data_IF_897086888646
#
_entry.id   IF_897086888646
#
_cell.length_a   1.000
_cell.length_b   1.000
_cell.length_c   1.000
_cell.angle_alpha   90.00
_cell.angle_beta   90.00
_cell.angle_gamma   90.00
#
_symmetry.space_group_name_H-M   'P 1'
#
loop_
_entity.id
_entity.type
_entity.pdbx_description
1 polymer ?
#
# COMPACT_ATOMS: atom_id res chain seq x y z
N UNK A 1 27.51 -11.72 3.13
CA UNK A 1 25.91 -12.09 2.29
C UNK A 1 25.00 -12.15 3.88
N UNK A 2 24.03 -11.30 4.88
CA UNK A 2 23.39 -12.02 5.68
C UNK A 2 22.69 -11.30 6.36
N UNK A 3 21.58 -11.06 5.12
CA UNK A 3 20.03 -10.37 5.14
C UNK A 3 18.96 -11.35 5.22
N UNK A 4 19.38 -12.65 4.67
CA UNK A 4 17.97 -13.60 4.48
C UNK A 4 17.55 -14.04 5.62
N UNK A 5 18.18 -14.06 6.93
CA UNK A 5 17.83 -14.50 8.35
C UNK A 5 17.13 -13.53 9.23
N UNK A 6 16.66 -12.43 8.81
CA UNK A 6 16.02 -11.49 9.91
C UNK A 6 14.51 -11.81 9.77
N UNK A 7 13.56 -12.04 8.76
CA UNK A 7 12.43 -12.50 8.94
C UNK A 7 11.38 -13.06 7.72
N UNK A 8 10.78 -13.97 9.00
CA UNK A 8 10.60 -15.74 8.10
C UNK A 8 9.11 -14.70 7.53
N UNK A 9 8.89 -15.21 6.42
CA UNK A 9 7.52 -14.82 5.47
C UNK A 9 6.32 -14.40 6.11
N UNK A 10 6.48 -15.10 6.99
CA UNK A 10 5.25 -15.64 8.20
C UNK A 10 5.14 -13.73 8.89
N UNK A 11 5.92 -13.57 9.18
CA UNK A 11 5.95 -12.32 10.07
C UNK A 11 6.29 -11.14 9.45
N UNK A 12 6.60 -11.05 8.63
CA UNK A 12 6.46 -10.42 7.59
C UNK A 12 5.24 -10.26 6.96
N UNK A 13 4.32 -11.02 6.92
CA UNK A 13 3.14 -10.73 6.50
C UNK A 13 1.88 -10.42 7.61
N UNK A 14 2.33 -10.79 8.92
CA UNK A 14 1.89 -10.19 10.30
C UNK A 14 2.02 -8.64 10.00
N UNK A 15 3.19 -8.31 9.83
CA UNK A 15 4.11 -6.94 9.79
C UNK A 15 2.90 -6.08 9.08
N UNK A 16 2.17 -6.53 7.59
CA UNK A 16 1.41 -6.19 6.36
C UNK A 16 0.01 -6.46 7.41
N UNK A 17 -0.21 -6.72 8.16
CA UNK A 17 -1.36 -6.98 8.30
C UNK A 17 -2.20 -5.81 9.76
N UNK A 18 -1.47 -4.72 9.70
CA UNK A 18 -2.42 -3.80 9.78
C UNK A 18 -2.34 -3.26 8.75
N UNK A 19 -3.37 -3.07 8.05
CA UNK A 19 -4.20 -1.89 7.43
C UNK A 19 -4.34 -0.64 7.35
N UNK A 20 -3.34 0.24 6.48
CA UNK A 20 -2.91 1.31 6.35
C UNK A 20 -4.31 1.64 5.61
N UNK A 21 -5.22 2.66 6.20
CA UNK A 21 -6.16 2.99 4.95
C UNK A 21 -5.73 4.41 4.64
N UNK A 22 -6.39 5.15 3.67
CA UNK A 22 -6.70 6.41 3.26
C UNK A 22 -7.68 6.91 3.02
N UNK A 23 -8.07 7.88 3.51
CA UNK A 23 -9.50 8.72 2.99
C UNK A 23 -9.30 9.46 2.32
N UNK A 24 -8.13 9.91 1.77
CA UNK A 24 -8.32 11.16 1.00
C UNK A 24 -7.64 12.75 2.29
N UNK A 25 -8.61 13.56 2.24
CA UNK A 25 -8.33 14.56 2.66
C UNK A 25 -8.41 14.83 3.79
N UNK A 26 -8.94 13.30 4.68
CA UNK A 26 -8.46 13.58 6.49
C UNK A 26 -7.16 12.79 7.08
N UNK A 27 -6.69 12.87 5.78
CA UNK A 27 -4.96 12.28 6.05
C UNK A 27 -3.82 12.61 5.58
N UNK A 28 -3.24 12.95 6.31
CA UNK A 28 -1.62 13.03 6.00
C UNK A 28 -1.16 11.81 4.64
N UNK A 29 -1.19 12.25 3.31
CA UNK A 29 -0.58 11.51 2.03
C UNK A 29 0.91 11.38 2.01
N UNK A 30 1.44 12.28 2.82
CA UNK A 30 2.79 12.15 2.64
C UNK A 30 3.38 10.92 3.99
N UNK A 31 2.89 11.23 5.11
CA UNK A 31 3.09 9.76 6.09
C UNK A 31 2.92 8.70 5.93
N UNK A 32 1.54 8.56 5.03
CA UNK A 32 0.63 7.72 5.38
C UNK A 32 1.82 6.56 3.89
N UNK A 33 2.37 7.56 2.65
CA UNK A 33 3.00 7.08 1.49
C UNK A 33 4.32 6.41 2.04
N UNK A 34 4.91 7.21 3.34
CA UNK A 34 6.09 6.81 3.55
C UNK A 34 6.06 5.66 4.76
N UNK A 35 4.74 5.39 5.33
CA UNK A 35 5.24 3.77 6.02
C UNK A 35 4.66 2.93 5.01
N UNK A 36 4.00 3.04 4.28
CA UNK A 36 3.99 1.82 2.70
C UNK A 36 5.16 1.45 1.68
N UNK A 37 5.90 2.73 1.73
CA UNK A 37 7.59 2.42 0.94
C UNK A 37 8.26 1.80 1.44
N UNK A 38 8.03 1.90 3.12
CA UNK A 38 9.49 1.35 3.82
C UNK A 38 8.82 -0.37 4.14
N UNK A 39 7.32 -0.84 4.29
CA UNK A 39 6.95 -1.71 4.02
C UNK A 39 7.03 -2.39 2.83
N UNK A 40 6.91 -1.52 1.07
CA UNK A 40 7.32 -2.70 0.14
C UNK A 40 8.51 -2.77 0.13
N UNK A 41 9.63 -1.57 -0.03
CA UNK A 41 10.98 -2.08 0.23
C UNK A 41 11.68 -3.48 1.12
N UNK A 42 10.79 -3.28 2.05
CA UNK A 42 11.26 -4.86 2.98
C UNK A 42 10.30 -6.75 2.39
N UNK A 43 9.52 -5.87 1.63
CA UNK A 43 9.43 -7.31 0.87
C UNK A 43 9.48 -7.20 -0.73
N UNK A 44 9.75 -6.64 -1.03
CA UNK A 44 10.57 -6.28 -2.46
C UNK A 44 9.01 -6.42 -3.53
N UNK A 45 8.04 -5.61 -3.30
CA UNK A 45 6.97 -5.52 -3.94
C UNK A 45 7.20 -4.99 -5.12
N UNK A 46 6.59 -5.79 -6.42
CA UNK A 46 6.97 -5.02 -7.76
C UNK A 46 5.51 -3.63 -7.91
N UNK A 47 5.69 -2.73 -8.46
CA UNK A 47 4.88 -1.35 -8.73
C UNK A 47 3.36 -2.10 -8.98
N UNK A 48 3.20 -3.35 -9.54
CA UNK A 48 1.67 -3.68 -10.16
C UNK A 48 0.92 -4.55 -8.74
N UNK A 49 2.11 -4.86 -7.68
CA UNK A 49 1.91 -5.53 -6.36
C UNK A 49 1.65 -4.50 -5.39
N UNK A 50 2.70 -3.20 -5.66
CA UNK A 50 2.07 -2.03 -4.89
C UNK A 50 1.03 -1.25 -4.69
N UNK A 51 0.20 -1.36 -6.54
CA UNK A 51 -0.46 -0.66 -6.71
C UNK A 51 -1.67 -1.45 -6.61
N UNK A 52 -1.86 -2.96 -6.54
CA UNK A 52 -3.39 -3.61 -5.96
C UNK A 52 -3.40 -3.46 -4.60
N UNK A 53 -2.20 -3.29 -3.79
CA UNK A 53 -2.60 -3.42 -2.36
C UNK A 53 -2.80 -1.55 -2.17
N UNK A 54 -2.78 -0.96 -3.05
CA UNK A 54 -2.77 0.70 -2.39
C UNK A 54 -4.55 0.61 -2.97
N UNK A 55 -4.59 -0.09 -3.91
CA UNK A 55 -6.01 0.33 -4.67
C UNK A 55 -7.22 -0.18 -3.62
N UNK A 56 -6.89 -1.11 -2.89
CA UNK A 56 -7.96 -1.54 -2.19
C UNK A 56 -7.67 -1.24 -0.46
N UNK A 57 -6.97 -0.68 -0.18
CA UNK A 57 -6.83 0.18 0.94
C UNK A 57 -7.32 1.94 1.29
N UNK A 58 -7.50 2.15 -0.06
CA UNK A 58 -8.34 3.41 -0.45
C UNK A 58 -9.73 3.39 0.44
N UNK A 59 -10.19 4.41 1.08
CA UNK A 59 -11.51 4.68 1.75
C UNK A 59 -12.23 6.11 1.17
N UNK A 60 -13.04 6.49 1.61
CA UNK A 60 -14.32 7.76 1.54
C UNK A 60 -13.81 8.62 0.63
N UNK A 61 -13.26 9.65 0.57
CA UNK A 61 -13.01 10.60 -0.91
C UNK A 61 -12.17 10.15 -1.78
N UNK A 62 -10.70 8.92 -1.53
CA UNK A 62 -9.77 8.47 -2.16
C UNK A 62 -10.31 7.94 -2.72
N UNK A 63 -11.03 6.48 -1.95
CA UNK A 63 -11.64 5.80 -3.05
C UNK A 63 -12.66 5.79 -4.01
N UNK A 64 -13.41 6.67 -3.88
CA UNK A 64 -14.47 7.78 -4.46
C UNK A 64 -13.40 8.75 -6.19
N UNK A 65 -12.39 8.94 -5.72
CA UNK A 65 -11.46 9.34 -6.60
C UNK A 65 -10.49 8.67 -7.41
N UNK A 66 -10.39 7.25 -6.97
CA UNK A 66 -9.69 6.12 -7.35
C UNK A 66 -10.48 5.46 -8.36
N UNK A 67 -11.88 5.41 -8.25
CA UNK A 67 -12.64 4.58 -8.77
C UNK A 67 -13.09 5.11 -9.81
N UNK A 68 -13.32 6.81 -10.14
CA UNK A 68 -13.98 7.72 -11.34
C UNK A 68 -11.99 7.86 -12.04
N UNK A 69 -10.83 7.91 -11.70
CA UNK A 69 -10.06 8.22 -12.74
C UNK A 69 -9.77 6.47 -13.28
N UNK A 70 -10.12 5.28 -12.59
CA UNK A 70 -9.50 3.74 -13.08
C UNK A 70 -10.75 3.56 -14.17
N UNK A 71 -12.20 3.82 -14.04
CA UNK A 71 -12.67 4.20 -15.09
C UNK A 71 -12.95 4.57 -16.47
N UNK A 72 -12.02 6.01 -16.07
CA UNK A 72 -11.67 6.54 -17.16
C UNK A 72 -10.63 6.10 -18.20
N UNK A 73 -9.46 5.28 -17.55
CA UNK A 73 -8.48 4.68 -18.12
C UNK A 73 -8.73 3.69 -19.04
N UNK A 74 -10.45 2.77 -18.80
CA UNK A 74 -10.88 1.76 -19.42
C UNK A 74 -11.72 1.81 -20.16
N UNK A 75 -11.77 3.23 -20.82
CA UNK A 75 -12.10 4.16 -22.01
C UNK A 75 -11.16 4.61 -23.09
#
# INVERSE_FOLDING_TARGET
LHLHRIYNKQELMKLLKKPTYFRGSKDDVRDWLDKLEQRFAMVKWSDEQKLQYISIHLQDDAQRWWTQASSVIKT
#
